data_IF_478294604414
#
_entry.id   IF_478294604414
#
_cell.length_a   1.000
_cell.length_b   1.000
_cell.length_c   1.000
_cell.angle_alpha   90.00
_cell.angle_beta   90.00
_cell.angle_gamma   90.00
#
_symmetry.space_group_name_H-M   'P 1'
#
loop_
_entity.id
_entity.type
_entity.pdbx_description
1 polymer ?
#
# COMPACT_ATOMS: atom_id res chain seq x y z
N UNK A 1 -6.58 -42.46 -0.90
CA UNK A 1 -5.59 -42.68 -0.30
C UNK A 1 -4.40 -42.17 -1.33
N UNK A 2 -3.88 -40.96 -1.35
CA UNK A 2 -2.72 -40.92 -2.66
C UNK A 2 -1.41 -40.23 -1.27
N UNK A 3 -0.58 -40.87 -0.91
CA UNK A 3 0.36 -40.57 -0.46
C UNK A 3 1.18 -38.98 -1.17
N UNK A 4 2.02 -38.24 -0.44
CA UNK A 4 3.18 -37.52 -1.45
C UNK A 4 4.00 -37.23 0.02
N UNK A 5 5.02 -37.89 -0.36
CA UNK A 5 6.53 -38.23 0.35
C UNK A 5 7.01 -36.85 -0.14
N UNK A 6 7.75 -36.12 0.60
CA UNK A 6 8.61 -34.95 0.66
C UNK A 6 10.19 -35.78 0.40
N UNK A 7 10.69 -35.77 -0.35
CA UNK A 7 12.44 -35.61 -0.66
C UNK A 7 13.13 -34.36 -0.70
N UNK A 8 13.59 -34.47 0.93
CA UNK A 8 14.63 -33.56 1.20
C UNK A 8 16.03 -33.41 0.29
N UNK A 9 16.02 -32.90 -0.72
CA UNK A 9 17.94 -32.60 -0.94
C UNK A 9 18.28 -31.39 -1.07
N UNK A 10 19.36 -30.84 -1.17
CA UNK A 10 19.86 -29.60 -0.64
C UNK A 10 19.82 -28.87 -1.52
N UNK A 11 19.68 -27.42 -1.14
CA UNK A 11 20.17 -25.93 -2.06
C UNK A 11 19.17 -25.83 -2.90
N UNK A 12 18.39 -24.47 -3.46
CA UNK A 12 18.13 -23.53 -3.60
C UNK A 12 16.45 -24.13 -3.43
N UNK A 13 15.87 -23.27 -2.29
CA UNK A 13 14.37 -22.70 -2.78
C UNK A 13 13.86 -21.64 -4.02
N UNK A 14 13.39 -22.71 -4.81
CA UNK A 14 12.52 -22.43 -6.47
C UNK A 14 11.72 -21.81 -5.64
N UNK A 15 11.34 -20.47 -6.07
CA UNK A 15 9.65 -19.55 -5.49
C UNK A 15 9.08 -19.56 -6.75
N UNK A 16 8.44 -20.99 -6.56
CA UNK A 16 6.85 -21.31 -7.44
C UNK A 16 6.19 -20.18 -7.53
N UNK A 17 6.31 -19.40 -8.32
CA UNK A 17 5.68 -18.30 -9.12
C UNK A 17 3.61 -18.49 -9.11
N UNK A 18 2.83 -18.49 -8.37
CA UNK A 18 1.83 -18.73 -8.68
C UNK A 18 1.29 -17.88 -10.06
N UNK A 19 1.15 -17.76 -10.74
CA UNK A 19 0.61 -16.70 -11.84
C UNK A 19 -1.19 -17.12 -11.70
N UNK A 20 -2.20 -16.20 -10.75
CA UNK A 20 -3.36 -17.04 -10.84
C UNK A 20 -4.03 -16.13 -12.24
N UNK A 21 -3.96 -16.42 -12.94
CA UNK A 21 -4.69 -15.78 -14.13
C UNK A 21 -6.54 -15.59 -14.09
N UNK A 22 -6.56 -14.53 -13.54
CA UNK A 22 -8.36 -13.82 -13.85
C UNK A 22 -8.32 -13.85 -15.47
N UNK A 23 -9.38 -14.83 -15.94
CA UNK A 23 -10.36 -14.71 -16.83
C UNK A 23 -10.97 -13.55 -16.61
N UNK A 24 -10.92 -12.24 -17.65
CA UNK A 24 -12.76 -11.44 -17.76
C UNK A 24 -13.34 -12.57 -18.99
N UNK A 25 -14.33 -12.73 -18.28
CA UNK A 25 -15.07 -12.85 -20.05
C UNK A 25 -16.11 -11.48 -19.84
N UNK A 26 -15.70 -11.07 -21.00
CA UNK A 26 -16.71 -9.93 -21.92
C UNK A 26 -17.56 -10.72 -22.56
N UNK A 27 -18.86 -11.11 -22.04
CA UNK A 27 -19.31 -11.37 -23.15
C UNK A 27 -20.64 -10.06 -23.39
N UNK A 28 -20.07 -9.44 -24.76
CA UNK A 28 -21.21 -8.82 -25.44
C UNK A 28 -22.53 -9.22 -26.08
N UNK A 29 -23.41 -8.28 -26.21
CA UNK A 29 -24.38 -8.07 -27.20
C UNK A 29 -25.19 -7.12 -26.41
N UNK A 30 -26.28 -6.09 -27.03
CA UNK A 30 -26.38 -6.15 -28.68
C UNK A 30 -27.44 -5.59 -29.11
N UNK A 31 -27.72 -4.64 -29.64
CA UNK A 31 -28.60 -4.12 -30.58
C UNK A 31 -29.12 -2.41 -29.86
N UNK A 32 -29.76 -1.47 -30.24
CA UNK A 32 -29.68 -1.31 -31.44
C UNK A 32 -30.02 0.63 -31.68
N UNK A 33 -30.62 1.30 -32.35
CA UNK A 33 -30.50 2.24 -32.40
C UNK A 33 -31.99 3.72 -32.43
N UNK A 34 -31.81 4.74 -32.16
CA UNK A 34 -33.01 5.56 -32.74
C UNK A 34 -32.33 7.25 -32.16
N UNK A 35 -32.30 7.63 -33.79
CA UNK A 35 -32.91 8.76 -34.08
C UNK A 35 -33.46 9.93 -33.22
N UNK A 36 -33.06 11.62 -32.81
CA UNK A 36 -32.70 12.59 -34.13
C UNK A 36 -32.80 13.74 -32.92
N UNK A 37 -32.66 15.18 -33.47
CA UNK A 37 -31.44 16.09 -33.28
C UNK A 37 -32.18 17.28 -32.34
N UNK A 38 -31.32 18.70 -32.61
CA UNK A 38 -31.40 19.74 -32.93
C UNK A 38 -32.08 20.46 -30.81
N UNK A 39 -31.16 21.49 -30.63
CA UNK A 39 -30.83 22.82 -30.83
C UNK A 39 -29.76 23.75 -30.09
N UNK A 40 -29.52 24.57 -30.90
CA UNK A 40 -28.52 25.75 -30.20
C UNK A 40 -28.86 26.66 -29.18
N UNK A 41 -28.03 26.97 -28.57
CA UNK A 41 -27.74 28.26 -28.15
C UNK A 41 -26.52 28.19 -27.43
N UNK A 42 -25.20 29.06 -28.19
CA UNK A 42 -25.04 30.56 -27.74
C UNK A 42 -24.03 30.63 -26.70
N UNK A 43 -22.58 30.79 -26.91
CA UNK A 43 -21.36 30.79 -25.94
C UNK A 43 -21.31 32.53 -25.26
N UNK A 44 -20.46 32.19 -24.25
CA UNK A 44 -19.56 33.48 -23.23
C UNK A 44 -18.54 32.31 -23.10
N UNK A 45 -17.79 32.59 -23.76
CA UNK A 45 -16.49 33.62 -22.81
C UNK A 45 -15.53 33.92 -21.53
N UNK A 46 -14.62 33.98 -21.60
CA UNK A 46 -13.98 34.21 -20.06
C UNK A 46 -13.11 33.08 -20.08
N UNK A 47 -11.58 33.54 -20.16
CA UNK A 47 -10.50 32.71 -19.60
C UNK A 47 -10.42 33.06 -18.40
N UNK A 48 -9.50 32.31 -17.27
CA UNK A 48 -8.64 32.93 -16.24
C UNK A 48 -7.64 31.79 -16.35
N UNK A 49 -6.10 31.99 -16.08
CA UNK A 49 -5.00 31.57 -16.01
C UNK A 49 -5.03 31.26 -14.66
N UNK A 50 -4.76 30.09 -14.07
CA UNK A 50 -4.34 29.69 -12.52
C UNK A 50 -3.14 28.92 -12.42
N UNK A 51 -2.16 29.12 -12.38
CA UNK A 51 -1.01 27.68 -12.51
C UNK A 51 -1.39 27.11 -10.64
N UNK A 52 -1.99 25.61 -11.64
CA UNK A 52 -2.25 24.83 -10.04
C UNK A 52 -1.13 24.03 -9.55
N UNK A 53 -0.53 24.75 -8.81
CA UNK A 53 0.60 24.44 -7.58
C UNK A 53 -0.15 23.18 -7.08
N UNK A 54 0.09 21.75 -6.92
CA UNK A 54 -0.14 20.57 -6.50
C UNK A 54 -0.15 20.94 -4.77
N UNK A 55 -1.47 20.99 -4.26
CA UNK A 55 -0.83 21.14 -2.57
C UNK A 55 -1.00 19.71 -1.79
N UNK A 56 0.24 19.69 -1.78
CA UNK A 56 1.14 18.64 -0.85
C UNK A 56 -0.25 18.15 -0.01
N UNK A 57 -0.52 16.81 0.13
CA UNK A 57 -1.13 16.50 2.09
C UNK A 57 -1.18 16.80 2.81
N UNK A 58 -0.81 17.64 3.59
CA UNK A 58 -1.03 18.36 5.16
C UNK A 58 -1.69 17.45 5.76
N UNK A 59 -1.35 17.61 7.11
CA UNK A 59 -1.94 16.55 7.95
C UNK A 59 -3.36 17.07 8.32
N UNK A 60 -4.33 15.93 7.98
CA UNK A 60 -5.74 16.65 8.15
C UNK A 60 -6.06 16.89 9.71
N UNK A 61 -6.71 17.62 10.18
CA UNK A 61 -7.19 17.75 11.51
C UNK A 61 -8.29 16.76 12.07
N UNK A 62 -7.93 16.60 13.49
CA UNK A 62 -8.82 15.92 13.92
C UNK A 62 -10.44 16.21 14.01
N UNK A 63 -11.29 16.08 13.41
CA UNK A 63 -12.53 16.61 13.78
C UNK A 63 -13.34 15.25 15.16
N UNK A 64 -13.97 15.97 15.73
CA UNK A 64 -14.76 15.72 16.78
C UNK A 64 -15.82 14.83 16.45
N UNK A 65 -16.21 13.42 16.94
CA UNK A 65 -17.67 12.67 16.71
C UNK A 65 -18.81 13.89 17.62
N UNK A 66 -19.71 14.16 16.63
CA UNK A 66 -20.99 14.31 17.19
C UNK A 66 -21.89 12.89 16.86
N UNK A 67 -22.64 12.90 17.99
CA UNK A 67 -23.41 11.66 18.34
C UNK A 67 -24.96 12.16 17.98
N UNK A 68 -25.37 11.74 16.78
CA UNK A 68 -26.89 11.60 16.55
C UNK A 68 -27.33 10.50 16.34
N UNK A 69 -28.26 9.99 17.68
CA UNK A 69 -28.47 8.47 17.66
C UNK A 69 -30.63 9.05 17.10
N UNK A 70 -30.69 8.41 15.95
CA UNK A 70 -32.09 7.99 15.62
C UNK A 70 -32.27 6.32 15.64
N UNK A 71 -33.53 6.28 15.57
CA UNK A 71 -33.95 4.74 15.51
C UNK A 71 -34.34 4.21 14.14
N UNK A 72 -34.40 2.92 13.81
CA UNK A 72 -34.77 2.44 12.82
C UNK A 72 -34.56 1.95 11.87
N UNK A 73 -34.10 0.76 11.20
CA UNK A 73 -33.41 -0.04 10.47
C UNK A 73 -32.37 -1.32 10.28
N UNK A 74 -32.73 -2.33 10.42
CA UNK A 74 -31.71 -3.38 10.39
C UNK A 74 -30.73 -3.27 9.30
N UNK A 75 -30.06 -2.25 9.98
CA UNK A 75 -28.53 -2.23 9.61
C UNK A 75 -27.82 -3.45 10.45
N UNK A 76 -27.64 -4.37 9.66
CA UNK A 76 -26.94 -5.40 9.20
C UNK A 76 -25.36 -4.69 10.27
N UNK A 77 -25.34 -4.68 11.06
CA UNK A 77 -24.02 -3.68 12.01
C UNK A 77 -22.46 -4.57 11.20
N UNK A 78 -21.72 -4.32 10.33
CA UNK A 78 -20.53 -4.65 10.50
C UNK A 78 -20.10 -5.42 12.22
N UNK A 79 -19.78 -6.64 12.06
CA UNK A 79 -19.28 -6.62 13.14
C UNK A 79 -17.63 -5.84 14.09
N UNK A 80 -18.25 -5.42 15.19
CA UNK A 80 -17.05 -4.61 15.56
C UNK A 80 -15.78 -4.86 16.11
N UNK A 81 -15.55 -5.92 15.78
CA UNK A 81 -14.17 -6.51 15.67
C UNK A 81 -13.66 -6.64 14.38
N UNK A 82 -14.17 -6.69 13.30
CA UNK A 82 -14.32 -6.48 11.89
C UNK A 82 -13.63 -4.83 11.26
N UNK A 83 -14.67 -4.01 12.09
CA UNK A 83 -14.54 -2.57 11.87
C UNK A 83 -12.95 -2.27 12.35
N UNK A 84 -12.83 -2.61 13.29
CA UNK A 84 -11.41 -2.27 14.12
C UNK A 84 -10.08 -2.58 13.56
N UNK A 85 -10.06 -4.23 12.63
CA UNK A 85 -9.19 -4.61 11.95
C UNK A 85 -8.89 -4.13 11.09
N UNK A 86 -9.87 -3.71 10.19
CA UNK A 86 -9.93 -3.09 8.72
C UNK A 86 -9.31 -1.55 8.94
N UNK A 87 -9.78 -1.09 10.34
CA UNK A 87 -8.87 0.50 11.12
C UNK A 87 -7.69 0.10 10.61
N UNK A 88 -7.29 -0.50 11.65
CA UNK A 88 -6.09 -0.78 12.41
C UNK A 88 -4.72 -1.45 10.97
N UNK A 89 -5.42 -2.14 10.25
CA UNK A 89 -4.69 -2.06 8.60
C UNK A 89 -4.42 -0.95 7.67
N UNK A 90 -5.36 0.24 7.98
CA UNK A 90 -5.19 1.12 7.15
C UNK A 90 -4.07 2.46 8.00
N UNK A 91 -4.45 1.88 9.37
CA UNK A 91 -3.30 3.21 10.28
C UNK A 91 -1.53 2.30 10.40
N UNK A 92 -1.49 0.93 10.08
CA UNK A 92 -0.18 0.20 9.60
C UNK A 92 0.19 0.93 8.26
N UNK A 93 -0.52 0.84 7.36
CA UNK A 93 -0.43 1.17 6.05
C UNK A 93 -0.23 2.64 5.67
N UNK A 94 -0.55 3.31 6.61
CA UNK A 94 -0.38 4.99 6.57
C UNK A 94 1.37 5.26 7.36
N UNK A 95 1.61 4.29 7.57
CA UNK A 95 2.90 4.74 8.86
C UNK A 95 4.07 4.36 7.53
N UNK A 96 3.93 3.58 7.03
CA UNK A 96 5.01 2.91 5.79
C UNK A 96 5.49 3.89 4.80
N UNK A 97 6.91 4.38 4.79
CA UNK A 97 7.19 4.64 3.95
C UNK A 97 7.51 4.24 2.51
N UNK A 98 7.45 4.91 1.27
CA UNK A 98 7.13 4.56 -0.04
C UNK A 98 8.36 3.45 -0.09
N UNK A 99 9.72 3.69 0.55
CA UNK A 99 10.65 2.84 0.48
C UNK A 99 10.90 1.41 0.96
N UNK A 100 9.48 0.70 2.16
CA UNK A 100 9.29 -0.15 2.34
C UNK A 100 8.34 -1.14 1.68
N UNK A 101 7.72 -0.84 0.58
CA UNK A 101 6.92 -1.36 -0.20
C UNK A 101 7.21 -1.74 -1.49
N UNK A 102 6.57 -2.86 -2.12
CA UNK A 102 7.15 -3.49 -3.21
C UNK A 102 6.13 -1.76 -4.26
N UNK A 103 5.42 -2.06 -4.51
CA UNK A 103 4.29 -0.72 -5.10
C UNK A 103 4.06 0.68 -4.61
N UNK A 104 5.47 1.61 -4.86
CA UNK A 104 4.99 2.94 -4.48
C UNK A 104 3.96 3.34 -5.52
N UNK A 105 3.25 2.76 -6.07
CA UNK A 105 1.87 3.30 -6.58
C UNK A 105 0.79 4.19 -6.16
N UNK A 106 1.06 5.19 -5.84
CA UNK A 106 -0.46 5.87 -5.32
C UNK A 106 -1.80 5.17 -5.37
N UNK A 107 -1.96 5.22 -7.17
CA UNK A 107 -3.06 4.25 -7.53
C UNK A 107 -3.88 3.40 -6.81
N UNK A 108 -2.25 2.28 -6.56
CA UNK A 108 -2.50 0.83 -6.02
C UNK A 108 -2.86 1.09 -4.37
N UNK A 109 -2.14 1.67 -3.61
CA UNK A 109 -2.86 2.20 -2.44
C UNK A 109 -4.21 2.66 -1.75
N UNK A 110 -4.25 3.54 -3.39
CA UNK A 110 -6.21 3.88 -3.09
C UNK A 110 -7.42 2.59 -3.13
N UNK A 111 -6.57 1.99 -4.50
CA UNK A 111 -7.54 1.00 -4.49
C UNK A 111 -7.74 -0.04 -3.54
N UNK A 112 -6.55 0.17 -2.54
CA UNK A 112 -6.22 -0.66 -1.01
C UNK A 112 -7.22 -0.43 -0.08
N UNK A 113 -7.20 1.24 0.02
CA UNK A 113 -8.22 2.02 0.99
C UNK A 113 -9.56 1.48 0.69
N UNK A 114 -9.98 2.11 -0.85
CA UNK A 114 -11.09 1.84 -0.93
C UNK A 114 -11.76 0.51 -1.00
N UNK A 115 -10.43 -0.86 -0.95
CA UNK A 115 -11.40 -1.79 -0.59
C UNK A 115 -11.55 -2.28 0.88
N UNK A 116 -10.63 -1.83 1.14
CA UNK A 116 -10.40 -1.99 3.15
C UNK A 116 -11.79 -1.35 3.52
N UNK A 117 -12.11 0.24 3.55
CA UNK A 117 -13.21 1.06 3.80
C UNK A 117 -14.84 0.05 3.36
N UNK A 118 -14.75 -0.79 2.12
CA UNK A 118 -15.70 -1.49 1.48
C UNK A 118 -15.66 -3.06 2.10
N UNK A 119 -14.46 -3.70 3.55
CA UNK A 119 -14.53 -4.74 3.79
C UNK A 119 -16.08 -4.67 4.35
N UNK A 120 -17.02 -5.79 4.83
CA UNK A 120 -18.54 -6.24 5.34
C UNK A 120 -17.97 -7.38 6.20
N UNK A 121 -16.98 -8.55 5.59
CA UNK A 121 -16.69 -9.87 6.75
C UNK A 121 -15.53 -9.95 6.97
N UNK A 122 -15.16 -10.99 8.10
CA UNK A 122 -13.80 -11.46 8.20
C UNK A 122 -13.08 -11.20 7.04
N UNK A 123 -13.31 -12.37 6.46
CA UNK A 123 -12.77 -12.82 5.30
C UNK A 123 -12.42 -11.50 3.96
N UNK A 124 -13.42 -10.31 3.72
CA UNK A 124 -12.85 -9.67 3.14
C UNK A 124 -11.23 -8.43 3.94
N UNK A 125 -11.41 -8.58 5.10
CA UNK A 125 -10.13 -8.04 6.04
C UNK A 125 -9.14 -9.07 5.86
N UNK A 126 -9.06 -10.23 5.98
CA UNK A 126 -8.50 -11.57 5.33
C UNK A 126 -7.48 -11.31 4.38
N UNK A 127 -8.35 -11.07 3.81
CA UNK A 127 -7.96 -10.53 1.52
C UNK A 127 -7.29 -9.77 1.68
N UNK A 128 -7.69 -8.29 2.41
CA UNK A 128 -6.89 -7.20 2.25
C UNK A 128 -5.61 -7.38 3.04
N UNK A 129 -5.56 -8.00 4.33
CA UNK A 129 -4.51 -8.23 4.88
C UNK A 129 -3.44 -8.95 4.36
N UNK A 130 -3.48 -10.12 3.80
CA UNK A 130 -2.79 -11.17 2.99
C UNK A 130 -2.19 -10.37 1.74
N UNK A 131 -3.14 -9.53 1.24
CA UNK A 131 -2.48 -8.46 0.05
C UNK A 131 -1.84 -7.39 0.46
N UNK A 132 -1.59 -6.89 1.45
CA UNK A 132 -1.15 -5.72 2.21
C UNK A 132 0.32 -6.23 2.78
N UNK A 133 0.17 -7.93 3.31
CA UNK A 133 1.79 -8.25 3.66
C UNK A 133 2.65 -8.73 2.71
N UNK A 134 1.37 -9.37 1.53
CA UNK A 134 2.43 -9.37 -0.11
C UNK A 134 3.11 -8.10 -0.83
N UNK A 135 2.54 -6.95 -0.32
CA UNK A 135 3.16 -5.42 -0.59
C UNK A 135 4.26 -5.00 0.44
N UNK A 136 4.52 -5.54 1.51
CA UNK A 136 5.57 -5.44 2.25
C UNK A 136 6.98 -6.06 1.79
N UNK A 137 7.62 -5.19 1.94
CA UNK A 137 9.14 -6.17 1.52
C UNK A 137 10.05 -6.60 3.06
N UNK A 138 10.75 -7.08 2.31
CA UNK A 138 11.33 -7.88 3.81
C UNK A 138 12.18 -6.94 4.74
N UNK A 139 12.68 -6.19 3.82
CA UNK A 139 13.92 -5.55 4.68
C UNK A 139 13.46 -4.77 6.04
N UNK A 140 11.86 -4.56 5.81
CA UNK A 140 11.43 -3.88 7.22
C UNK A 140 10.41 -5.36 8.29
N UNK A 141 10.29 -6.19 8.07
CA UNK A 141 10.09 -7.30 8.23
C UNK A 141 11.34 -7.86 9.49
N UNK A 142 10.57 -7.93 11.07
CA UNK A 142 11.49 -8.52 11.62
C UNK A 142 12.09 -10.22 11.55
N UNK A 143 12.61 -10.35 11.99
CA UNK A 143 14.01 -11.55 11.94
C UNK A 143 13.01 -12.79 12.28
N UNK A 144 12.97 -14.13 11.60
CA UNK A 144 11.87 -15.04 11.74
C UNK A 144 10.87 -14.91 11.31
N UNK A 145 10.17 -13.32 11.19
CA UNK A 145 8.86 -13.43 10.42
C UNK A 145 8.49 -14.11 8.87
N UNK A 146 9.47 -14.42 8.35
CA UNK A 146 8.97 -14.86 7.02
C UNK A 146 8.98 -16.93 7.30
N UNK A 147 9.36 -16.98 7.98
CA UNK A 147 9.12 -18.49 8.30
C UNK A 147 8.05 -18.70 8.86
N UNK A 148 7.51 -17.86 9.52
CA UNK A 148 6.54 -17.51 10.38
C UNK A 148 5.29 -17.35 9.66
N UNK A 149 5.29 -16.48 8.63
CA UNK A 149 4.77 -15.95 7.49
C UNK A 149 3.64 -16.67 6.41
N UNK A 150 3.91 -18.33 6.65
CA UNK A 150 2.81 -18.90 5.51
C UNK A 150 1.89 -19.28 7.16
N UNK A 151 2.11 -19.34 7.99
CA UNK A 151 1.06 -20.18 9.40
C UNK A 151 0.41 -19.09 9.53
N UNK A 152 0.97 -17.90 9.99
CA UNK A 152 -0.19 -16.59 9.90
C UNK A 152 -1.25 -16.70 8.67
N UNK A 153 -0.44 -16.76 7.50
CA UNK A 153 -1.80 -16.76 6.17
C UNK A 153 -2.24 -17.61 6.46
N UNK A 154 -2.14 -18.84 6.67
CA UNK A 154 -2.87 -20.62 6.99
C UNK A 154 -3.94 -20.18 8.07
N UNK A 155 -3.65 -19.12 9.62
CA UNK A 155 -4.42 -18.52 10.37
C UNK A 155 -5.36 -17.56 9.97
N UNK A 156 -5.07 -16.46 8.77
CA UNK A 156 -5.69 -15.80 7.99
C UNK A 156 -6.81 -16.60 7.80
N UNK A 157 -6.51 -17.15 6.84
CA UNK A 157 -7.47 -18.00 6.01
C UNK A 157 -8.85 -18.89 6.73
N UNK A 158 -8.35 -19.16 7.83
CA UNK A 158 -9.26 -19.86 8.81
C UNK A 158 -9.99 -19.14 10.22
N UNK A 159 -9.80 -17.29 9.78
CA UNK A 159 -9.75 -16.55 11.07
C UNK A 159 -11.60 -16.37 10.79
N UNK A 160 -11.79 -16.08 11.96
CA UNK A 160 -12.91 -15.93 12.67
C UNK A 160 -13.06 -14.62 12.86
N UNK A 161 -14.54 -13.90 13.60
CA UNK A 161 -14.93 -12.79 14.17
C UNK A 161 -14.11 -12.57 15.29
N UNK A 162 -13.53 -13.08 16.36
CA UNK A 162 -12.85 -13.11 17.20
C UNK A 162 -11.64 -13.11 17.47
N UNK A 163 -11.21 -13.79 15.93
CA UNK A 163 -9.56 -14.05 15.75
C UNK A 163 -8.69 -13.33 14.81
N UNK A 164 -9.45 -13.09 13.95
CA UNK A 164 -9.39 -11.88 13.00
C UNK A 164 -8.98 -10.56 13.34
N UNK A 165 -9.02 -9.91 14.31
CA UNK A 165 -8.39 -8.67 14.74
C UNK A 165 -6.96 -9.03 15.44
N UNK A 166 -6.93 -9.85 16.56
CA UNK A 166 -6.06 -10.59 17.13
C UNK A 166 -4.69 -10.70 15.36
N UNK A 167 -5.24 -11.40 15.02
CA UNK A 167 -3.56 -11.56 13.50
C UNK A 167 -3.05 -10.35 13.06
N UNK A 168 -4.11 -9.67 13.00
CA UNK A 168 -3.87 -7.93 12.29
C UNK A 168 -3.45 -7.21 13.60
N UNK A 169 -3.60 -7.53 14.52
CA UNK A 169 -2.58 -6.93 15.62
C UNK A 169 -1.16 -7.44 15.68
N UNK A 170 -0.90 -8.94 15.28
CA UNK A 170 0.00 -9.65 15.30
C UNK A 170 1.03 -8.99 14.00
N UNK A 171 0.65 -9.31 12.91
CA UNK A 171 0.92 -8.40 11.97
C UNK A 171 1.56 -6.60 12.34
N UNK A 172 1.19 -5.71 12.93
CA UNK A 172 2.07 -4.76 13.85
C UNK A 172 2.80 -5.01 14.55
N UNK A 173 2.75 -6.06 15.47
CA UNK A 173 3.14 -6.22 16.75
C UNK A 173 4.82 -7.16 16.52
N UNK A 174 4.25 -7.57 15.54
CA UNK A 174 5.46 -9.07 15.60
C UNK A 174 5.91 -9.12 13.87
N UNK A 175 5.07 -8.92 13.10
CA UNK A 175 5.56 -8.70 11.64
C UNK A 175 6.59 -7.85 11.27
N UNK A 176 6.15 -6.05 11.41
CA UNK A 176 6.92 -5.05 10.98
C UNK A 176 7.80 -4.55 12.25
N UNK A 177 9.32 -4.66 12.31
CA UNK A 177 9.88 -3.63 12.51
C UNK A 177 9.97 -1.91 12.50
N UNK A 178 9.35 -1.30 13.28
CA UNK A 178 8.82 -0.26 13.34
C UNK A 178 10.46 0.72 13.61
N UNK A 179 11.14 0.17 14.28
CA UNK A 179 12.74 0.73 14.21
C UNK A 179 13.11 0.91 13.06
N UNK A 180 12.91 0.03 11.74
CA UNK A 180 13.68 -0.07 10.57
C UNK A 180 12.77 0.60 9.53
N UNK A 181 11.34 0.51 10.23
CA UNK A 181 10.26 1.82 9.37
C UNK A 181 10.93 3.01 9.45
N UNK A 182 11.26 3.65 10.67
CA UNK A 182 11.38 4.48 10.71
C UNK A 182 12.70 4.85 10.64
N UNK A 183 14.00 4.26 10.19
CA UNK A 183 15.62 4.15 9.65
C UNK A 183 15.37 4.88 8.06
N UNK A 184 13.84 3.86 7.61
CA UNK A 184 13.70 4.12 6.35
C UNK A 184 13.07 5.90 5.76
N UNK A 185 11.73 6.13 6.70
CA UNK A 185 11.71 7.44 6.60
C UNK A 185 12.73 8.71 6.88
N UNK A 186 13.62 8.24 7.51
CA UNK A 186 14.92 9.35 7.75
C UNK A 186 15.70 9.48 6.44
N UNK A 187 15.79 8.58 5.79
CA UNK A 187 16.34 7.87 4.24
C UNK A 187 15.69 8.56 3.61
N UNK A 188 14.14 8.90 3.30
CA UNK A 188 13.75 9.43 2.36
C UNK A 188 13.60 10.74 2.47
N UNK A 189 13.27 11.35 3.58
CA UNK A 189 13.03 12.84 3.70
C UNK A 189 14.85 13.27 3.53
N UNK A 190 15.78 12.49 3.93
CA UNK A 190 17.42 13.06 3.79
C UNK A 190 17.47 13.06 1.72
N UNK A 191 16.75 12.34 1.19
CA UNK A 191 16.79 12.33 -0.35
C UNK A 191 15.54 13.45 -0.87
N UNK A 192 14.67 13.82 -0.28
CA UNK A 192 13.45 14.82 -0.47
C UNK A 192 14.40 16.62 -0.58
N UNK A 193 15.20 15.90 0.92
CA UNK A 193 15.90 17.85 1.19
C UNK A 193 17.13 17.79 0.08
N UNK A 194 18.27 16.71 -0.50
CA UNK A 194 19.16 16.19 -1.76
C UNK A 194 18.11 17.23 -2.29
N UNK A 195 17.08 16.66 -2.97
CA UNK A 195 16.61 17.32 -4.33
C UNK A 195 15.87 18.76 -4.59
N UNK A 196 15.43 18.67 -3.67
CA UNK A 196 14.86 19.89 -3.30
C UNK A 196 16.32 21.01 -3.01
N UNK A 197 17.44 20.69 -2.67
CA UNK A 197 18.65 21.82 -2.61
C UNK A 197 19.63 21.53 -4.24
N UNK A 198 18.92 20.63 -5.25
CA UNK A 198 19.68 20.12 -6.22
C UNK A 198 18.99 20.74 -7.24
N UNK A 199 18.57 22.07 -7.14
CA UNK A 199 18.28 22.75 -8.18
C UNK A 199 19.13 23.56 -8.84
N UNK A 200 20.80 23.84 -8.18
CA UNK A 200 21.40 23.90 -8.76
C UNK A 200 23.06 23.60 -8.29
N UNK A 201 23.12 22.18 -8.20
CA UNK A 201 24.45 21.90 -8.35
C UNK A 201 25.58 22.04 -9.13
N UNK A 202 26.34 23.41 -8.94
CA UNK A 202 27.18 23.96 -9.80
C UNK A 202 27.93 22.68 -10.21
N UNK A 203 28.47 22.98 -11.56
CA UNK A 203 29.06 22.16 -12.76
C UNK A 203 30.61 22.35 -12.15
N UNK A 204 31.45 21.15 -11.36
CA UNK A 204 32.56 21.51 -10.44
C UNK A 204 33.41 21.24 -11.80
N UNK A 205 33.49 22.25 -13.14
CA UNK A 205 34.43 22.38 -13.70
C UNK A 205 35.49 22.58 -12.81
N UNK A 206 36.94 22.10 -12.98
CA UNK A 206 37.65 23.03 -12.40
C UNK A 206 39.29 21.91 -12.34
N UNK A 207 40.24 21.56 -12.89
CA UNK A 207 41.22 20.94 -13.22
C UNK A 207 42.30 21.21 -11.56
N UNK A 208 43.14 20.43 -11.62
CA UNK A 208 44.41 20.51 -11.55
C UNK A 208 45.40 19.44 -10.89
N UNK A 209 46.50 18.53 -11.52
CA UNK A 209 47.39 17.81 -10.74
C UNK A 209 48.35 18.82 -9.72
N UNK A 210 48.69 18.36 -8.71
CA UNK A 210 50.37 18.56 -8.78
C UNK A 210 51.38 17.07 -8.85
N UNK A 211 51.39 16.47 -9.93
CA UNK A 211 53.03 17.05 -9.70
C UNK A 211 54.21 16.18 -8.61
N UNK A 212 54.62 15.91 -9.35
CA UNK A 212 55.81 14.68 -9.06
C UNK A 212 56.83 15.58 -8.15
N UNK A 213 57.57 15.17 -7.17
CA UNK A 213 58.93 15.76 -6.51
C UNK A 213 58.88 14.74 -5.27
N UNK A 214 59.74 13.53 -5.63
CA UNK A 214 61.39 13.59 -5.76
C UNK A 214 61.94 14.84 -4.75
N UNK A 215 62.64 14.25 -3.61
CA UNK A 215 63.53 14.78 -2.74
C UNK A 215 64.22 13.55 -2.12
N UNK A 216 65.46 13.52 -2.29
CA UNK A 216 66.71 12.84 -1.74
C UNK A 216 66.58 13.44 -0.37
N UNK A 217 66.94 12.45 0.27
CA UNK A 217 68.36 12.00 1.51
C UNK A 217 68.32 10.99 2.11
#
# INVERSE_FOLDING_TARGET
>A
MVGGGAIVDGGMVTLVTVETQYSHHSGAGGRGPAHKPFSHHKGHGGGNGGGRSNPLPGPRPKGRPTKRTGPGGSSSSMPEKVVKAASLLLDISDRLPYRSVRSASSKVWTKFDKSIRKCTSTRDVAAQAMWFMAQIKREILREGWQERAPLWIQELMQCSQTTCLPLVRQLESEAIDWNRVAQQWALERGLLTAVSEGGNAVVFNGPLSPSSGEEDE
#
